data_IF_635931129037
#
_entry.id   IF_635931129037
#
_cell.length_a   1.000
_cell.length_b   1.000
_cell.length_c   1.000
_cell.angle_alpha   90.00
_cell.angle_beta   90.00
_cell.angle_gamma   90.00
#
_symmetry.space_group_name_H-M   'P 1'
#
loop_
_entity.id
_entity.type
_entity.pdbx_description
1 polymer ?
#
# COMPACT_ATOMS: atom_id res chain seq x y z
N UNK A 1 -5.94 5.81 -3.71
CA UNK A 1 -4.63 6.93 -3.68
C UNK A 1 -4.02 8.03 -4.83
N UNK A 2 -5.28 8.27 -5.67
CA UNK A 2 -5.24 8.82 -7.00
C UNK A 2 -6.10 10.81 -6.19
N UNK A 3 -6.26 10.70 -5.06
CA UNK A 3 -7.11 12.28 -5.04
C UNK A 3 -6.61 12.70 -3.38
N UNK A 4 -6.79 13.24 -3.24
CA UNK A 4 -6.39 14.31 -2.26
C UNK A 4 -6.85 14.26 -0.68
N UNK A 5 -8.83 13.08 -1.22
CA UNK A 5 -8.91 13.31 0.39
C UNK A 5 -8.88 11.85 0.37
N UNK A 6 -8.51 10.78 -0.16
CA UNK A 6 -7.72 9.50 0.60
C UNK A 6 -6.56 9.79 0.91
N UNK A 7 -5.59 10.81 0.70
CA UNK A 7 -4.04 10.85 0.96
C UNK A 7 -4.18 11.56 2.29
N UNK A 8 -5.63 12.82 2.49
CA UNK A 8 -6.06 13.74 3.78
C UNK A 8 -6.38 12.15 5.24
N UNK A 9 -6.73 11.39 4.61
CA UNK A 9 -7.26 10.17 5.02
C UNK A 9 -6.41 9.54 5.82
N UNK A 10 -5.25 8.84 5.33
CA UNK A 10 -3.88 8.27 5.26
C UNK A 10 -3.01 9.28 6.42
N UNK A 11 -3.22 10.79 5.87
CA UNK A 11 -2.93 11.89 7.03
C UNK A 11 -3.31 11.50 8.30
N UNK A 12 -4.10 12.07 8.29
CA UNK A 12 -5.21 11.52 9.65
C UNK A 12 -5.18 10.49 10.81
N UNK A 13 -4.00 9.75 9.82
CA UNK A 13 -3.91 8.26 10.96
C UNK A 13 -3.34 8.45 12.01
N UNK A 14 -2.71 7.74 12.93
CA UNK A 14 -1.85 8.04 13.78
C UNK A 14 -0.29 7.64 12.82
N UNK A 15 0.73 8.42 13.50
CA UNK A 15 2.32 8.26 12.66
C UNK A 15 2.52 6.94 12.96
N UNK A 16 2.57 5.92 13.45
CA UNK A 16 2.93 4.67 13.91
C UNK A 16 2.22 4.10 12.75
N UNK A 17 1.20 4.06 12.20
CA UNK A 17 0.63 3.28 11.65
C UNK A 17 0.63 3.50 10.31
N UNK A 18 0.82 4.78 9.74
CA UNK A 18 1.34 5.60 8.71
C UNK A 18 2.18 5.06 8.14
N UNK A 19 3.66 5.31 9.03
CA UNK A 19 4.70 4.56 9.02
C UNK A 19 5.25 3.39 8.66
N UNK A 20 4.41 2.26 9.54
CA UNK A 20 4.22 0.43 9.06
C UNK A 20 3.38 0.63 8.01
N UNK A 21 2.43 1.11 7.88
CA UNK A 21 1.70 1.19 6.28
C UNK A 21 2.44 1.30 4.91
N UNK A 22 3.15 2.71 4.99
CA UNK A 22 4.50 2.67 4.31
C UNK A 22 5.38 2.29 4.29
N UNK A 23 6.20 1.15 5.00
CA UNK A 23 7.24 0.71 5.16
C UNK A 23 6.82 -0.91 4.48
N UNK A 24 5.16 -1.10 5.12
CA UNK A 24 4.71 -2.40 4.48
C UNK A 24 4.65 -2.53 2.68
N UNK A 25 4.02 -1.16 1.99
CA UNK A 25 4.40 -1.06 0.72
C UNK A 25 5.77 -0.61 0.10
N UNK A 26 6.62 -0.32 0.95
CA UNK A 26 7.98 0.41 0.51
C UNK A 26 8.86 -1.64 0.19
N UNK A 27 8.51 -2.35 1.03
CA UNK A 27 8.86 -4.01 1.40
C UNK A 27 8.65 -4.14 0.10
N UNK A 28 6.88 -4.45 -0.04
CA UNK A 28 5.95 -5.33 -1.04
C UNK A 28 6.88 -4.60 -2.49
N UNK A 29 6.75 -3.51 -2.40
CA UNK A 29 7.81 -3.05 -4.04
C UNK A 29 9.15 -3.26 -3.73
N UNK A 30 9.46 -3.54 -3.15
CA UNK A 30 11.28 -4.11 -3.25
C UNK A 30 11.34 -5.72 -3.54
N UNK A 31 10.44 -6.39 -3.15
CA UNK A 31 10.16 -7.47 -4.13
C UNK A 31 9.60 -7.41 -5.54
N UNK A 32 8.77 -6.32 -6.03
CA UNK A 32 8.75 -6.41 -7.55
C UNK A 32 9.73 -5.85 -8.09
N UNK A 33 11.16 -6.38 -8.11
CA UNK A 33 12.36 -5.78 -9.03
C UNK A 33 12.44 -5.72 -10.31
N UNK A 34 12.67 -4.87 -11.34
CA UNK A 34 12.12 -5.05 -12.95
C UNK A 34 10.92 -5.51 -13.34
N UNK A 35 9.53 -6.16 -12.53
CA UNK A 35 8.28 -6.30 -12.53
C UNK A 35 7.55 -5.12 -12.53
N UNK A 36 7.72 -4.50 -13.46
CA UNK A 36 6.20 -2.83 -13.31
C UNK A 36 4.91 -3.33 -13.67
N UNK A 37 4.53 -4.62 -13.84
CA UNK A 37 3.49 -5.00 -13.62
C UNK A 37 2.97 -5.38 -12.74
N UNK A 38 3.26 -6.07 -12.02
CA UNK A 38 2.86 -6.20 -10.26
C UNK A 38 3.11 -4.95 -9.99
N UNK A 39 4.50 -4.01 -10.05
CA UNK A 39 4.16 -2.88 -9.17
C UNK A 39 2.66 -2.10 -9.52
N UNK A 40 1.74 -2.33 -10.72
CA UNK A 40 0.64 -1.50 -10.60
C UNK A 40 -0.28 -2.41 -9.87
N UNK A 41 0.12 -3.61 -10.15
CA UNK A 41 -1.31 -4.46 -9.30
C UNK A 41 -1.02 -4.07 -7.71
N UNK A 42 -0.17 -3.76 -7.34
CA UNK A 42 0.09 -3.54 -5.81
C UNK A 42 -0.03 -2.50 -5.16
N UNK A 43 -0.20 -1.22 -6.34
CA UNK A 43 -0.52 0.14 -6.27
C UNK A 43 -2.18 0.06 -6.26
N UNK A 44 -3.24 -1.04 -6.81
CA UNK A 44 -4.83 -0.96 -6.74
C UNK A 44 -4.88 -2.07 -5.53
N UNK A 45 -3.88 -2.80 -5.16
CA UNK A 45 -4.45 -3.88 -4.08
C UNK A 45 -4.64 -2.58 -2.96
N UNK A 46 -3.27 -1.88 -2.60
CA UNK A 46 -2.97 -0.23 -1.58
C UNK A 46 -4.41 -0.36 -1.62
N UNK A 47 -5.01 0.59 -2.44
CA UNK A 47 -5.91 0.98 -2.59
C UNK A 47 -6.95 0.73 -1.82
N UNK A 48 -7.20 -0.54 -2.75
CA UNK A 48 -8.65 -1.29 -2.23
C UNK A 48 -8.43 -1.45 -0.67
N UNK A 49 -7.29 -1.92 -0.45
CA UNK A 49 -7.27 -2.20 1.11
C UNK A 49 -6.77 -0.57 1.77
N UNK A 50 -6.32 0.16 1.85
CA UNK A 50 -6.51 0.94 2.15
C UNK A 50 -8.44 1.72 2.67
N UNK A 51 -9.07 1.28 1.47
CA UNK A 51 -10.87 1.82 1.13
C UNK A 51 -11.14 0.99 2.46
N UNK A 52 -10.79 -0.44 2.83
CA UNK A 52 -11.02 -0.75 4.20
C UNK A 52 -10.39 -0.48 5.85
N UNK A 53 -9.59 0.20 5.55
CA UNK A 53 -8.86 0.42 7.32
C UNK A 53 -6.78 0.94 6.50
N UNK A 54 -6.77 1.68 7.40
CA UNK A 54 -4.71 1.61 7.16
C UNK A 54 -4.38 0.38 7.82
N UNK A 55 -4.72 -0.36 8.72
CA UNK A 55 -4.30 -1.77 9.25
C UNK A 55 -4.40 -2.54 7.88
N UNK A 56 -5.15 -2.43 7.10
CA UNK A 56 -5.59 -3.56 5.92
C UNK A 56 -4.25 -3.51 5.10
N UNK A 57 -3.60 -2.72 5.50
CA UNK A 57 -2.48 -2.08 4.13
C UNK A 57 -1.54 -2.86 4.01
N UNK A 58 -1.09 -3.16 5.78
CA UNK A 58 -0.70 -4.17 6.65
C UNK A 58 -0.37 -5.73 6.26
N UNK A 59 -1.86 -6.05 5.94
CA UNK A 59 -2.55 -7.79 5.81
C UNK A 59 -2.82 -7.78 4.69
N UNK A 60 -3.38 -7.09 4.25
CA UNK A 60 -3.64 -7.55 2.71
C UNK A 60 -3.16 -7.07 1.21
N UNK A 61 -2.05 -5.43 1.88
CA UNK A 61 -1.54 -5.35 0.37
C UNK A 61 -0.09 -6.30 0.17
N UNK A 62 -0.45 -7.37 -0.28
CA UNK A 62 0.90 -8.27 -0.56
C UNK A 62 1.12 -8.34 -2.29
N UNK A 63 2.07 -8.53 -2.52
CA UNK A 63 2.49 -8.33 -3.93
C UNK A 63 2.45 -9.83 -4.66
N UNK A 64 2.32 -10.03 -5.56
CA UNK A 64 2.47 -11.28 -6.80
C UNK A 64 3.24 -11.19 -7.42
N UNK A 65 4.40 -10.67 -7.50
CA UNK A 65 5.91 -10.01 -8.17
C UNK A 65 6.72 -11.44 -8.28
N UNK A 66 6.52 -12.20 -7.09
CA UNK A 66 7.00 -13.22 -6.85
C UNK A 66 6.52 -14.77 -7.13
N UNK A 67 5.25 -14.79 -7.47
CA UNK A 67 4.96 -15.76 -7.75
C UNK A 67 5.26 -16.28 -9.33
#
# INVERSE_FOLDING_TARGET
MGNAGEFNKLLGNDESKIKSALDHIKTELDKCSENNEGKNTLKEIVKEAFGGGIEKITTEATTTCNQ
#
